data_IF_894401696508
#
_entry.id   IF_894401696508
#
_cell.length_a   1.000
_cell.length_b   1.000
_cell.length_c   1.000
_cell.angle_alpha   90.00
_cell.angle_beta   90.00
_cell.angle_gamma   90.00
#
_symmetry.space_group_name_H-M   'P 1'
#
loop_
_entity.id
_entity.type
_entity.pdbx_description
1 polymer ?
#
# COMPACT_ATOMS: atom_id res chain seq x y z
N UNK A 1 1.20 -23.55 49.52
CA UNK A 1 1.85 -24.20 48.52
C UNK A 1 0.98 -23.71 47.39
N UNK A 2 1.12 -22.50 46.84
CA UNK A 2 0.44 -21.82 45.45
C UNK A 2 1.94 -21.65 44.55
N UNK A 3 1.91 -22.32 43.47
CA UNK A 3 2.58 -22.40 42.42
C UNK A 3 2.46 -23.00 41.00
N UNK A 4 1.15 -23.85 41.09
CA UNK A 4 1.00 -24.46 40.25
C UNK A 4 -0.12 -24.66 39.04
N UNK A 5 -0.99 -23.73 39.39
CA UNK A 5 -2.37 -23.66 38.41
C UNK A 5 -2.82 -22.13 37.98
N UNK A 6 -1.40 -21.24 37.50
CA UNK A 6 -2.10 -20.32 37.02
C UNK A 6 -1.16 -20.11 35.47
N UNK A 7 -0.46 -21.05 34.80
CA UNK A 7 0.43 -20.92 33.60
C UNK A 7 0.24 -21.87 32.58
N UNK A 8 -1.42 -22.40 32.48
CA UNK A 8 -2.35 -23.23 31.78
C UNK A 8 -3.32 -22.59 31.38
N UNK A 9 -3.58 -21.02 31.51
CA UNK A 9 -4.04 -19.83 30.84
C UNK A 9 -3.85 -19.27 29.90
N UNK A 10 -2.77 -19.15 29.19
CA UNK A 10 -2.08 -18.67 28.00
C UNK A 10 -2.59 -19.35 26.51
N UNK A 11 -4.02 -20.27 26.51
CA UNK A 11 -4.50 -21.43 25.84
C UNK A 11 -5.63 -20.50 25.39
N UNK A 12 -6.29 -19.57 25.92
CA UNK A 12 -7.23 -18.86 25.44
C UNK A 12 -6.77 -16.91 24.93
N UNK A 13 -6.33 -17.30 23.89
CA UNK A 13 -5.98 -16.24 23.16
C UNK A 13 -7.29 -16.13 22.06
N UNK A 14 -8.49 -15.18 22.68
CA UNK A 14 -9.69 -15.24 21.93
C UNK A 14 -9.35 -13.23 21.45
N UNK A 15 -9.94 -13.46 20.48
CA UNK A 15 -9.57 -13.59 19.00
C UNK A 15 -8.78 -12.64 18.40
N UNK A 16 -8.18 -13.21 17.48
CA UNK A 16 -7.55 -12.36 15.97
C UNK A 16 -8.70 -11.48 15.81
N UNK A 17 -9.11 -10.23 16.77
CA UNK A 17 -9.82 -9.01 15.89
C UNK A 17 -9.18 -9.06 14.54
N UNK A 18 -9.07 -9.85 13.71
CA UNK A 18 -8.37 -9.61 12.15
C UNK A 18 -9.73 -8.41 12.27
N UNK A 19 -9.27 -7.17 11.38
CA UNK A 19 -9.89 -5.99 10.96
C UNK A 19 -10.13 -6.81 9.75
N UNK A 20 -11.21 -7.73 9.22
CA UNK A 20 -11.75 -7.83 8.21
C UNK A 20 -12.26 -6.30 7.35
N UNK A 21 -10.77 -5.18 7.32
CA UNK A 21 -11.42 -4.33 6.43
C UNK A 21 -12.42 -5.09 4.89
N UNK A 22 -13.45 -5.09 5.26
CA UNK A 22 -14.11 -4.92 4.12
C UNK A 22 -12.99 -5.33 2.31
N UNK A 23 -12.69 -6.10 2.43
CA UNK A 23 -11.54 -6.13 1.42
C UNK A 23 -12.08 -5.13 -0.08
N UNK A 24 -11.25 -4.06 -0.13
CA UNK A 24 -11.64 -3.61 -1.39
C UNK A 24 -10.51 -4.76 -2.13
N UNK A 25 -10.50 -5.59 -2.94
CA UNK A 25 -10.06 -6.52 -3.73
C UNK A 25 -9.06 -5.33 -4.34
N UNK A 26 -7.85 -5.32 -4.40
CA UNK A 26 -6.88 -4.68 -5.04
C UNK A 26 -7.05 -5.71 -6.46
N UNK A 27 -7.36 -4.98 -7.24
CA UNK A 27 -7.03 -5.21 -8.65
C UNK A 27 -6.29 -4.24 -9.59
N UNK A 28 -4.79 -4.53 -9.09
CA UNK A 28 -3.80 -3.75 -10.09
C UNK A 28 -3.74 -3.97 -11.54
N UNK A 29 -3.58 -2.83 -12.38
CA UNK A 29 -3.51 -3.19 -13.80
C UNK A 29 -2.86 -4.59 -13.86
N UNK A 30 -1.23 -5.01 -13.66
CA UNK A 30 -0.51 -5.51 -13.77
C UNK A 30 -0.11 -6.15 -12.07
N UNK A 31 0.77 -7.09 -12.53
CA UNK A 31 1.32 -7.83 -11.49
C UNK A 31 2.81 -7.85 -12.21
N UNK A 32 3.79 -6.67 -11.36
CA UNK A 32 5.01 -6.12 -12.25
C UNK A 32 6.26 -7.18 -11.85
N UNK A 33 6.41 -7.87 -13.24
CA UNK A 33 7.05 -9.41 -12.67
C UNK A 33 8.93 -9.05 -13.06
N UNK A 34 8.98 -8.17 -13.95
CA UNK A 34 10.32 -7.52 -13.87
C UNK A 34 10.66 -6.17 -14.50
N UNK A 35 11.38 -5.57 -14.86
CA UNK A 35 11.69 -3.89 -15.03
C UNK A 35 11.51 -3.73 -16.31
N UNK A 36 11.44 -4.34 -17.86
CA UNK A 36 10.97 -3.98 -18.68
C UNK A 36 9.78 -4.14 -18.60
N UNK A 37 8.64 -4.86 -18.19
CA UNK A 37 7.37 -4.84 -18.14
C UNK A 37 7.01 -3.64 -17.11
N UNK A 38 7.82 -3.41 -16.25
CA UNK A 38 7.25 -2.23 -14.96
C UNK A 38 7.51 -1.20 -15.80
N UNK A 39 8.49 -0.87 -16.46
CA UNK A 39 9.12 0.42 -17.23
C UNK A 39 8.04 0.49 -19.03
N UNK A 40 7.81 -0.35 -19.44
CA UNK A 40 6.74 0.05 -20.61
C UNK A 40 5.41 0.13 -20.13
N UNK A 41 5.00 -0.01 -18.81
CA UNK A 41 3.75 0.00 -18.20
C UNK A 41 4.14 0.83 -16.72
N UNK A 42 5.09 1.76 -17.22
CA UNK A 42 5.38 2.92 -16.11
C UNK A 42 4.50 4.01 -15.39
N UNK A 43 3.62 4.68 -16.69
CA UNK A 43 2.30 5.52 -16.62
C UNK A 43 1.53 4.93 -15.66
N UNK A 44 0.87 3.60 -16.34
CA UNK A 44 -0.74 3.32 -15.51
C UNK A 44 -0.01 2.43 -13.90
N UNK A 45 1.10 2.38 -13.73
CA UNK A 45 1.45 2.03 -12.49
C UNK A 45 1.40 3.34 -11.36
N UNK A 46 1.63 4.42 -12.08
CA UNK A 46 1.73 5.79 -11.47
C UNK A 46 0.83 6.21 -11.31
N UNK A 47 -0.32 5.75 -12.22
CA UNK A 47 -1.88 6.25 -12.06
C UNK A 47 -2.41 5.69 -11.39
N UNK A 48 -2.57 4.16 -10.94
CA UNK A 48 -3.15 3.16 -9.61
C UNK A 48 -2.80 3.64 -8.66
N UNK A 49 -0.99 4.10 -8.37
CA UNK A 49 -0.85 4.53 -7.25
C UNK A 49 -1.13 5.84 -6.59
N UNK A 50 -1.57 6.43 -7.56
CA UNK A 50 -2.51 7.70 -7.26
C UNK A 50 -4.00 7.75 -6.87
N UNK A 51 -4.27 6.51 -7.71
CA UNK A 51 -5.99 6.68 -7.30
C UNK A 51 -6.54 5.55 -6.79
N UNK A 52 -5.68 4.57 -6.49
CA UNK A 52 -6.47 3.33 -5.56
C UNK A 52 -6.69 3.53 -4.21
N UNK A 53 -7.48 2.52 -3.56
CA UNK A 53 -7.30 2.59 -2.26
C UNK A 53 -5.90 2.89 -1.11
N UNK A 54 -5.60 3.67 -0.30
CA UNK A 54 -4.86 3.97 0.50
C UNK A 54 -3.58 2.86 0.84
N UNK A 55 -4.65 1.36 0.88
CA UNK A 55 -3.84 0.06 1.34
C UNK A 55 -3.17 -0.55 -0.19
N UNK A 56 -4.21 -0.27 -1.20
CA UNK A 56 -3.48 -0.95 -2.43
C UNK A 56 -2.66 -0.08 -3.38
N UNK A 57 -2.69 1.25 -3.04
CA UNK A 57 -1.47 1.98 -3.38
C UNK A 57 -0.44 2.02 -3.09
N UNK A 58 -0.41 1.64 -1.46
CA UNK A 58 0.82 1.41 -0.81
C UNK A 58 1.42 0.01 -1.86
N UNK A 59 0.75 -1.09 -1.46
CA UNK A 59 1.37 -2.77 -1.59
C UNK A 59 1.52 -2.81 -3.02
N UNK A 60 0.83 -1.86 -4.40
CA UNK A 60 1.57 -1.68 -5.33
C UNK A 60 2.76 -1.40 -5.48
N UNK A 61 3.19 0.22 -4.86
CA UNK A 61 4.23 0.80 -4.85
C UNK A 61 5.53 0.23 -4.17
N UNK A 62 5.15 -0.40 -3.17
CA UNK A 62 6.60 -1.04 -2.83
C UNK A 62 6.68 -2.34 -3.79
N UNK A 63 6.07 -3.13 -4.34
CA UNK A 63 6.27 -4.38 -5.61
C UNK A 63 6.88 -3.70 -6.58
N UNK A 64 6.34 -2.34 -7.09
CA UNK A 64 6.77 -1.24 -8.22
C UNK A 64 8.39 -1.49 -7.96
N UNK A 65 8.83 -0.37 -6.95
CA UNK A 65 10.35 -0.30 -6.33
C UNK A 65 10.91 -1.49 -6.22
N UNK A 66 10.21 -2.65 -5.90
CA UNK A 66 11.12 -3.51 -5.75
C UNK A 66 11.86 -4.17 -6.99
N UNK A 67 10.66 -4.52 -7.86
CA UNK A 67 11.51 -4.84 -9.50
C UNK A 67 12.47 -4.07 -9.99
N UNK A 68 12.51 -2.38 -9.33
CA UNK A 68 13.42 -1.21 -10.16
C UNK A 68 14.94 -1.63 -9.27
N UNK A 69 14.97 -1.88 -7.63
CA UNK A 69 16.14 -2.41 -6.79
C UNK A 69 16.98 -3.72 -7.46
N UNK A 70 15.90 -5.07 -7.55
CA UNK A 70 16.13 -6.12 -7.81
C UNK A 70 17.19 -6.33 -9.37
N UNK A 71 16.75 -5.31 -9.96
CA UNK A 71 17.13 -5.18 -11.72
C UNK A 71 18.77 -4.61 -11.28
N UNK A 72 19.63 -5.73 -12.39
CA UNK A 72 20.95 -5.11 -12.82
C UNK A 72 20.91 -4.36 -13.86
N UNK A 73 19.52 -4.20 -14.97
CA UNK A 73 19.59 -3.36 -15.89
C UNK A 73 19.25 -1.95 -15.46
N UNK A 74 19.49 -1.38 -14.30
CA UNK A 74 18.93 -0.25 -14.16
C UNK A 74 20.01 0.63 -13.15
N UNK A 75 20.39 1.41 -13.69
CA UNK A 75 21.26 2.70 -12.66
C UNK A 75 20.72 3.46 -11.70
N UNK A 76 21.73 3.18 -10.59
CA UNK A 76 20.88 4.13 -9.34
C UNK A 76 20.37 6.13 -9.53
N UNK A 77 20.41 6.56 -10.64
CA UNK A 77 19.85 7.55 -11.01
C UNK A 77 18.65 7.42 -11.99
N UNK A 78 18.34 6.06 -12.60
CA UNK A 78 17.02 5.60 -12.34
C UNK A 78 15.84 4.95 -11.60
N UNK A 79 16.70 4.74 -10.60
CA UNK A 79 16.02 3.99 -9.90
C UNK A 79 15.73 5.06 -8.75
N UNK A 80 16.21 6.28 -8.41
CA UNK A 80 16.26 7.60 -7.80
C UNK A 80 14.99 7.93 -8.16
N UNK A 81 15.01 8.37 -9.34
CA UNK A 81 13.57 9.08 -10.40
C UNK A 81 12.17 8.01 -9.98
N UNK A 82 12.67 7.07 -10.13
CA UNK A 82 11.26 5.87 -9.95
C UNK A 82 10.67 6.11 -8.54
N UNK A 83 11.54 6.16 -7.66
CA UNK A 83 11.11 6.39 -6.27
C UNK A 83 10.32 7.40 -5.99
N UNK A 84 11.11 8.59 -6.34
CA UNK A 84 10.27 10.17 -6.31
C UNK A 84 9.13 10.03 -7.27
N UNK A 85 9.09 9.51 -8.55
CA UNK A 85 7.94 9.99 -8.85
C UNK A 85 6.12 8.60 -8.30
N UNK A 86 7.11 7.80 -7.69
CA UNK A 86 6.11 7.10 -6.90
C UNK A 86 5.76 7.56 -5.37
N UNK A 87 6.40 8.11 -4.83
CA UNK A 87 6.68 9.10 -3.66
C UNK A 87 5.84 10.31 -4.05
N UNK A 88 5.96 10.58 -4.89
CA UNK A 88 5.05 12.15 -5.72
C UNK A 88 3.22 11.39 -5.94
N UNK A 89 3.07 10.20 -6.49
CA UNK A 89 1.76 9.32 -6.79
C UNK A 89 1.29 9.14 -5.63
N UNK A 90 2.22 8.43 -4.51
CA UNK A 90 1.26 8.50 -3.30
C UNK A 90 0.97 9.83 -2.57
N UNK A 91 1.98 10.99 -2.23
CA UNK A 91 1.46 11.87 -1.86
C UNK A 91 0.04 12.49 -2.41
N UNK A 92 0.16 12.41 -4.12
CA UNK A 92 -1.41 12.67 -4.37
C UNK A 92 -2.42 12.24 -3.79
N UNK A 93 -2.67 10.78 -4.01
CA UNK A 93 -3.14 9.85 -2.80
C UNK A 93 -4.07 10.41 -1.73
N UNK A 94 -2.62 10.73 -0.63
CA UNK A 94 -3.13 11.01 0.60
C UNK A 94 -3.72 12.46 0.55
N UNK A 95 -3.57 13.22 -0.24
CA UNK A 95 -3.87 14.74 -0.49
C UNK A 95 -5.81 14.68 -0.74
N UNK A 96 -5.76 13.55 -1.65
CA UNK A 96 -7.44 13.41 -2.33
C UNK A 96 -8.12 12.78 -1.28
N UNK A 97 -7.71 12.03 -0.42
CA UNK A 97 -8.02 11.07 0.87
C UNK A 97 -8.28 12.04 1.59
N UNK A 98 -7.49 13.22 2.17
CA UNK A 98 -7.86 14.30 3.21
C UNK A 98 -8.97 15.49 2.60
N UNK A 99 -9.05 15.34 1.19
CA UNK A 99 -10.05 16.37 0.65
C UNK A 99 -11.25 15.50 0.86
N UNK A 100 -11.54 14.58 0.31
CA UNK A 100 -12.66 13.65 0.61
C UNK A 100 -13.38 13.49 2.03
N UNK A 101 -12.32 13.70 2.90
CA UNK A 101 -12.75 13.73 4.44
C UNK A 101 -13.01 14.89 5.16
N UNK A 102 -12.29 16.07 4.74
CA UNK A 102 -12.74 17.45 4.92
C UNK A 102 -13.88 18.04 3.98
N UNK A 103 -14.34 17.38 3.33
CA UNK A 103 -15.93 17.84 1.95
C UNK A 103 -16.94 17.11 2.83
N UNK A 104 -16.37 15.72 3.07
CA UNK A 104 -17.48 14.96 4.25
C UNK A 104 -18.12 15.26 5.47
N UNK A 105 -17.05 16.18 6.11
CA UNK A 105 -17.04 16.43 7.43
C UNK A 105 -18.15 18.16 7.40
N UNK A 106 -17.85 18.67 6.50
CA UNK A 106 -18.76 20.02 6.42
C UNK A 106 -20.28 19.65 5.41
N UNK A 107 -20.55 18.56 4.80
CA UNK A 107 -21.88 18.31 4.05
C UNK A 107 -22.89 17.96 5.55
N UNK A 108 -21.87 17.47 6.58
CA UNK A 108 -22.98 16.59 7.91
C UNK A 108 -23.70 17.76 9.04
N UNK A 109 -23.21 19.22 8.85
CA UNK A 109 -23.37 20.17 9.42
C UNK A 109 -24.54 21.08 9.35
N UNK A 110 -25.77 20.21 8.51
CA UNK A 110 -26.18 21.12 8.28
C UNK A 110 -27.97 20.06 8.70
#
# INVERSE_FOLDING_TARGET
>A
MTKHLILLLILLGLPNIGWASTGDSCSPPYEPSNVIEATLRYSEAMDYIAEASNTCSQQFADQFIEIYRESWLISDGCLKVTIEDVEAALERRIKENAQTKKGRSEKTSI
#
